data_IF_167638129363
#
_entry.id   IF_167638129363
#
_cell.length_a   1.000
_cell.length_b   1.000
_cell.length_c   1.000
_cell.angle_alpha   90.00
_cell.angle_beta   90.00
_cell.angle_gamma   90.00
#
_symmetry.space_group_name_H-M   'P 1'
#
loop_
_entity.id
_entity.type
_entity.pdbx_description
1 polymer ?
#
# COMPACT_ATOMS: atom_id res chain seq x y z
N UNK A 1 21.07 5.27 26.21
CA UNK A 1 19.99 4.85 25.35
C UNK A 1 18.78 4.84 25.38
N UNK A 2 17.76 5.85 25.80
CA UNK A 2 16.21 4.82 25.96
C UNK A 2 15.95 5.06 24.61
N UNK A 3 15.80 3.51 23.97
CA UNK A 3 14.94 3.45 22.81
C UNK A 3 13.49 3.29 22.84
N UNK A 4 12.68 4.88 22.90
CA UNK A 4 11.54 4.83 23.26
C UNK A 4 10.55 4.04 22.07
N UNK A 5 10.04 2.79 22.29
CA UNK A 5 9.33 1.97 21.54
C UNK A 5 7.97 2.64 21.23
N UNK A 6 8.02 3.33 19.62
CA UNK A 6 6.88 4.39 19.48
C UNK A 6 5.97 2.80 19.76
N UNK A 7 4.60 3.07 20.16
CA UNK A 7 3.61 2.17 19.73
C UNK A 7 3.42 2.46 17.81
N UNK A 8 3.45 1.50 17.38
CA UNK A 8 3.28 1.65 15.54
C UNK A 8 1.64 1.43 15.67
N UNK A 9 0.81 2.82 15.14
CA UNK A 9 -0.43 2.51 14.71
C UNK A 9 -0.61 2.30 13.65
N UNK A 10 -1.58 1.71 12.65
CA UNK A 10 -1.66 1.83 11.22
C UNK A 10 -1.87 3.17 10.56
N UNK A 11 -1.76 3.75 11.09
CA UNK A 11 -2.13 5.49 10.68
C UNK A 11 -0.50 5.94 10.14
N UNK A 12 0.23 5.89 11.40
CA UNK A 12 1.71 5.91 11.26
C UNK A 12 2.53 5.24 10.66
N UNK A 13 2.42 4.14 10.16
CA UNK A 13 2.67 2.98 9.35
C UNK A 13 2.11 3.19 7.83
N UNK A 14 0.97 3.70 7.63
CA UNK A 14 0.59 3.97 6.60
C UNK A 14 1.37 5.55 5.78
N UNK A 15 1.19 6.46 6.67
CA UNK A 15 2.28 7.64 6.29
C UNK A 15 3.49 7.07 6.01
N UNK A 16 4.53 6.24 7.13
CA UNK A 16 5.67 6.04 6.93
C UNK A 16 6.08 5.46 5.67
N UNK A 17 4.89 4.49 5.24
CA UNK A 17 5.16 3.53 4.35
C UNK A 17 4.93 4.59 2.95
N UNK A 18 3.91 5.32 2.50
CA UNK A 18 4.05 6.16 1.48
C UNK A 18 5.33 7.12 1.06
N UNK A 19 5.71 7.63 2.40
CA UNK A 19 7.08 8.53 2.38
C UNK A 19 7.91 7.58 2.15
N UNK A 20 8.27 6.53 2.35
CA UNK A 20 9.24 5.62 1.49
C UNK A 20 9.09 5.37 0.60
N UNK A 21 8.38 5.67 -0.59
CA UNK A 21 7.83 5.28 -1.51
C UNK A 21 7.90 6.80 -2.48
N UNK A 22 8.36 7.94 -1.77
CA UNK A 22 8.59 9.07 -2.55
C UNK A 22 10.36 9.15 -3.46
N UNK A 23 10.74 8.09 -3.44
CA UNK A 23 11.56 7.58 -4.57
C UNK A 23 11.63 6.63 -5.75
N UNK A 24 9.99 6.23 -5.76
CA UNK A 24 9.39 5.45 -6.80
C UNK A 24 8.91 6.23 -7.46
N UNK A 25 8.59 6.05 -8.60
CA UNK A 25 7.45 6.73 -9.82
C UNK A 25 6.39 6.62 -9.29
N UNK A 26 5.54 5.66 -8.65
CA UNK A 26 4.24 5.11 -8.46
C UNK A 26 4.16 4.66 -7.21
N UNK A 27 3.16 4.55 -6.41
CA UNK A 27 2.53 3.63 -5.55
C UNK A 27 1.60 2.93 -5.86
N UNK A 28 1.55 1.13 -5.54
CA UNK A 28 0.78 0.45 -5.85
C UNK A 28 -0.28 0.51 -4.07
N UNK A 29 -1.25 0.35 -4.09
CA UNK A 29 -2.40 0.63 -3.14
C UNK A 29 -2.23 -1.04 -2.88
N UNK A 30 -2.25 -1.67 -4.03
CA UNK A 30 -2.51 -3.30 -3.40
C UNK A 30 -0.94 -3.74 -2.69
N UNK A 31 -0.17 -3.60 -3.32
CA UNK A 31 1.14 -3.23 -2.82
C UNK A 31 1.30 -3.21 -0.89
N UNK A 32 0.73 -1.07 -1.10
CA UNK A 32 0.63 -0.93 0.22
C UNK A 32 0.22 -1.51 1.39
N UNK A 33 -1.23 -2.01 1.17
CA UNK A 33 -1.73 -2.62 1.91
C UNK A 33 -0.67 -4.03 2.39
N UNK A 34 -0.20 -4.98 1.41
CA UNK A 34 0.16 -6.16 1.97
C UNK A 34 1.57 -5.73 2.91
N UNK A 35 2.35 -4.85 2.47
CA UNK A 35 2.92 -4.26 3.24
C UNK A 35 2.80 -3.83 4.83
N UNK A 36 1.43 -3.42 4.85
CA UNK A 36 0.86 -2.79 6.21
C UNK A 36 0.80 -3.88 7.00
N UNK A 37 -0.11 -4.87 6.40
CA UNK A 37 -0.68 -6.37 6.73
C UNK A 37 0.61 -7.06 6.91
N UNK A 38 1.56 -6.96 6.32
CA UNK A 38 2.99 -7.87 6.76
C UNK A 38 3.30 -7.17 7.94
N UNK A 39 3.65 -6.30 8.13
CA UNK A 39 3.99 -5.44 9.24
C UNK A 39 3.18 -5.31 11.04
N UNK A 40 1.70 -5.16 10.48
CA UNK A 40 0.93 -5.51 11.98
C UNK A 40 -0.37 -6.43 11.45
N UNK A 41 0.10 -7.64 11.23
CA UNK A 41 -0.71 -8.82 11.21
C UNK A 41 -2.12 -8.57 12.14
N UNK A 42 -2.31 -8.21 12.92
CA UNK A 42 -3.59 -7.99 14.20
C UNK A 42 -4.47 -6.93 13.16
N UNK A 43 -4.16 -5.86 12.66
CA UNK A 43 -4.77 -4.81 11.79
C UNK A 43 -6.11 -5.94 11.29
N UNK A 44 -7.30 -5.12 11.82
CA UNK A 44 -8.34 -5.28 11.39
C UNK A 44 -9.00 -4.45 10.31
N UNK A 45 -8.63 -3.64 9.98
CA UNK A 45 -8.99 -2.50 8.79
C UNK A 45 -9.27 -3.36 7.68
N UNK A 46 -10.22 -3.13 7.24
CA UNK A 46 -11.07 -3.68 5.77
C UNK A 46 -10.01 -3.32 4.51
N UNK A 47 -9.65 -4.20 4.06
CA UNK A 47 -8.81 -3.49 2.34
C UNK A 47 -9.69 -1.65 1.89
N UNK A 48 -11.56 -2.05 1.99
CA UNK A 48 -11.42 -0.26 1.49
C UNK A 48 -10.59 1.01 2.72
N UNK A 49 -11.21 0.26 4.26
CA UNK A 49 -10.57 1.37 4.95
C UNK A 49 -8.90 1.67 4.77
N UNK A 50 -8.63 0.77 4.75
CA UNK A 50 -6.51 0.98 4.34
C UNK A 50 -6.26 1.84 2.56
N UNK A 51 -7.36 1.29 2.28
CA UNK A 51 -6.89 2.40 0.75
C UNK A 51 -7.40 3.73 1.08
N UNK A 52 -8.43 4.18 1.58
CA UNK A 52 -8.87 5.32 1.76
C UNK A 52 -7.97 6.18 2.52
N UNK A 53 -7.11 5.56 3.56
CA UNK A 53 -6.13 5.88 4.64
C UNK A 53 -5.12 6.12 3.45
N UNK A 54 -4.86 5.06 2.47
CA UNK A 54 -3.33 5.31 1.74
C UNK A 54 -3.72 6.22 0.54
N UNK A 55 -4.65 6.44 -0.25
CA UNK A 55 -5.13 7.62 -0.94
C UNK A 55 -4.93 8.76 0.08
N UNK A 56 -5.43 9.26 0.75
CA UNK A 56 -5.40 10.23 1.61
C UNK A 56 -3.81 10.63 2.06
N UNK A 57 -3.37 9.57 2.30
CA UNK A 57 -1.73 9.61 2.82
C UNK A 57 -1.24 10.51 1.23
N UNK A 58 -1.34 9.36 0.15
CA UNK A 58 -0.65 9.78 -1.39
C UNK A 58 -1.07 11.41 -1.55
N UNK A 59 -2.21 11.66 -1.26
CA UNK A 59 -2.72 12.72 -1.91
C UNK A 59 -2.10 14.26 -0.79
N UNK A 60 -1.79 14.21 0.48
CA UNK A 60 -1.79 14.60 1.16
C UNK A 60 0.00 15.08 0.90
N UNK A 61 0.72 14.02 0.95
CA UNK A 61 2.32 13.88 0.05
C UNK A 61 2.80 14.13 -1.15
N UNK A 62 1.76 14.02 -1.95
CA UNK A 62 1.88 13.83 -3.36
C UNK A 62 2.86 13.16 -3.52
N UNK A 63 2.23 11.84 -3.80
CA UNK A 63 2.86 10.79 -4.16
C UNK A 63 1.69 10.12 -5.26
N UNK A 64 2.37 9.97 -6.45
CA UNK A 64 1.15 9.55 -7.49
C UNK A 64 1.08 7.82 -7.08
N UNK A 65 -0.60 7.42 -7.68
CA UNK A 65 -0.47 6.27 -7.22
C UNK A 65 -1.01 5.21 -8.76
N UNK A 66 -0.24 4.14 -9.16
CA UNK A 66 -0.62 3.41 -10.06
C UNK A 66 -2.30 2.10 -9.77
N UNK A 67 -3.04 2.69 -10.28
CA UNK A 67 -4.38 1.45 -10.62
C UNK A 67 -3.74 0.22 -10.65
N UNK A 68 -4.20 -0.76 -9.61
CA UNK A 68 -3.82 -2.06 -9.31
C UNK A 68 -4.61 -2.77 -10.75
N UNK A 69 -4.32 -2.65 -11.81
CA UNK A 69 -4.82 -3.46 -12.79
C UNK A 69 -4.88 -5.06 -12.48
N UNK A 70 -5.36 -5.55 -12.01
CA UNK A 70 -6.52 -7.28 -11.51
C UNK A 70 -6.43 -8.07 -12.97
N UNK A 71 -5.07 -8.03 -13.57
CA UNK A 71 -4.73 -9.04 -14.22
C UNK A 71 -5.73 -10.88 -14.05
N UNK A 72 -6.69 -10.57 -13.74
CA UNK A 72 -7.79 -11.80 -13.87
C UNK A 72 -7.71 -12.10 -15.00
N UNK A 73 -6.83 -13.04 -15.67
CA UNK A 73 -6.59 -14.21 -16.86
C UNK A 73 -6.56 -13.26 -18.10
N UNK A 74 -5.77 -12.61 -18.39
CA UNK A 74 -4.94 -12.75 -19.42
C UNK A 74 -4.60 -14.54 -20.00
N UNK A 75 -5.87 -14.90 -20.60
CA UNK A 75 -5.64 -16.48 -20.84
C UNK A 75 -5.09 -16.20 -22.24
N UNK A 76 -3.85 -16.19 -22.26
CA UNK A 76 -3.04 -16.33 -23.72
C UNK A 76 -3.73 -17.07 -24.78
N UNK A 77 -4.68 -16.54 -25.54
CA UNK A 77 -5.16 -17.25 -26.83
C UNK A 77 -4.29 -17.57 -27.63
N UNK A 78 -3.69 -18.54 -27.41
CA UNK A 78 -2.96 -19.11 -27.93
C UNK A 78 -3.58 -20.07 -29.14
N UNK A 79 -3.33 -18.90 -31.00
CA UNK A 79 -3.57 -19.51 -31.84
C UNK A 79 -2.98 -19.88 -32.29
N UNK A 80 -2.61 -21.49 -31.97
CA UNK A 80 -2.38 -22.51 -32.70
C UNK A 80 -2.57 -22.37 -34.30
N UNK A 81 -1.50 -22.25 -35.03
CA UNK A 81 -1.88 -22.59 -36.72
C UNK A 81 -1.56 -23.91 -36.85
#
# INVERSE_FOLDING_TARGET
>A
MTNTFHTVTVESATEAYVLSRGKARFLSIAQAIRAIRTLMPACMLTDHELEEMLAEACIAHGVPVAFDLTTAGVSETRLHS
#
